data_IF_536330814364
#
_entry.id   IF_536330814364
#
_cell.length_a   1.000
_cell.length_b   1.000
_cell.length_c   1.000
_cell.angle_alpha   90.00
_cell.angle_beta   90.00
_cell.angle_gamma   90.00
#
_symmetry.space_group_name_H-M   'P 1'
#
loop_
_entity.id
_entity.type
_entity.pdbx_description
1 polymer ?
#
# COMPACT_ATOMS: atom_id res chain seq x y z
N UNK A 1 11.86 -2.63 -47.21
CA UNK A 1 11.59 -1.71 -46.22
C UNK A 1 9.92 -1.98 -46.29
N UNK A 2 8.97 -3.01 -46.07
CA UNK A 2 7.54 -2.89 -46.31
C UNK A 2 7.58 -1.69 -44.86
N UNK A 3 6.19 -0.57 -45.25
CA UNK A 3 5.68 0.04 -44.11
C UNK A 3 4.63 -1.04 -43.72
N UNK A 4 4.88 -0.60 -42.16
CA UNK A 4 3.36 -1.35 -41.42
C UNK A 4 2.37 -0.74 -41.98
N UNK A 5 1.15 -1.70 -41.78
CA UNK A 5 -0.16 -1.33 -42.45
C UNK A 5 -0.60 -0.46 -41.13
N UNK A 6 -1.78 1.01 -41.72
CA UNK A 6 -2.21 1.75 -40.49
C UNK A 6 -3.10 0.85 -39.62
N UNK A 7 -2.86 1.62 -38.13
CA UNK A 7 -3.50 1.16 -37.34
C UNK A 7 -5.35 1.51 -37.92
N UNK A 8 -5.89 0.87 -37.43
CA UNK A 8 -7.25 0.47 -37.92
C UNK A 8 -8.06 2.05 -37.57
N UNK A 9 -7.49 2.87 -36.50
CA UNK A 9 -7.76 3.87 -36.11
C UNK A 9 -7.30 4.97 -36.71
N UNK A 10 -6.58 5.01 -38.15
CA UNK A 10 -6.24 6.04 -38.90
C UNK A 10 -4.71 7.35 -37.93
N UNK A 11 -4.53 6.57 -36.82
CA UNK A 11 -3.41 7.44 -36.32
C UNK A 11 -2.02 6.99 -36.40
N UNK A 12 -1.36 8.47 -37.00
CA UNK A 12 0.14 8.29 -37.49
C UNK A 12 1.03 8.74 -36.54
N UNK A 13 1.73 7.45 -35.52
CA UNK A 13 2.11 7.66 -34.25
C UNK A 13 3.56 8.15 -35.06
N UNK A 14 3.72 9.56 -34.13
CA UNK A 14 5.30 10.42 -34.05
C UNK A 14 5.97 9.66 -33.88
N UNK A 15 7.49 10.20 -34.02
CA UNK A 15 8.67 9.83 -33.95
C UNK A 15 8.43 9.86 -31.93
N UNK A 16 9.37 9.63 -31.33
CA UNK A 16 9.59 9.93 -29.58
C UNK A 16 11.05 8.90 -29.52
N UNK A 17 11.17 9.69 -28.32
CA UNK A 17 12.60 9.07 -27.53
C UNK A 17 12.32 9.37 -26.12
N UNK A 18 12.64 7.88 -25.26
CA UNK A 18 12.90 8.35 -23.85
C UNK A 18 14.80 8.86 -23.41
N UNK A 19 14.56 9.34 -22.63
CA UNK A 19 15.97 9.67 -22.01
C UNK A 19 16.07 9.94 -20.42
N UNK A 20 16.95 8.90 -20.13
CA UNK A 20 16.98 8.77 -18.51
C UNK A 20 17.86 10.03 -18.44
N UNK A 21 18.04 10.48 -16.75
CA UNK A 21 19.13 11.31 -16.11
C UNK A 21 20.33 10.88 -16.54
N UNK A 22 21.23 9.28 -16.70
CA UNK A 22 22.30 9.20 -16.94
C UNK A 22 22.81 9.68 -18.54
N UNK A 23 21.36 9.95 -19.44
CA UNK A 23 22.20 9.85 -20.90
C UNK A 23 21.36 8.93 -21.34
N UNK A 24 20.93 7.56 -20.79
CA UNK A 24 20.91 6.79 -21.47
C UNK A 24 19.55 7.04 -22.77
N UNK A 25 18.71 6.25 -23.76
CA UNK A 25 18.05 6.87 -24.76
C UNK A 25 17.44 5.89 -25.18
N UNK A 26 15.94 6.01 -25.60
CA UNK A 26 15.29 4.68 -26.58
C UNK A 26 14.03 5.42 -27.71
N UNK A 27 15.15 5.24 -28.37
CA UNK A 27 14.16 5.66 -29.61
C UNK A 27 12.72 4.72 -30.24
N UNK A 28 11.24 5.40 -30.14
CA UNK A 28 10.14 4.72 -31.02
C UNK A 28 8.91 5.55 -30.60
N UNK A 29 7.97 5.40 -30.82
CA UNK A 29 6.69 6.34 -31.71
C UNK A 29 5.88 6.72 -30.51
N UNK A 30 5.19 7.96 -30.82
CA UNK A 30 3.86 8.31 -30.01
C UNK A 30 3.30 7.17 -28.88
N UNK A 31 2.48 7.39 -28.04
CA UNK A 31 1.91 6.87 -27.33
C UNK A 31 1.04 7.27 -26.61
N UNK A 32 -0.19 7.57 -26.78
CA UNK A 32 -1.64 8.61 -26.30
C UNK A 32 -1.02 10.23 -26.79
N UNK A 33 -0.85 11.06 -25.97
CA UNK A 33 -1.22 12.70 -26.10
C UNK A 33 0.51 12.41 -27.06
N UNK A 34 0.40 13.73 -27.69
CA UNK A 34 1.81 14.21 -28.28
C UNK A 34 2.51 14.98 -27.24
N UNK A 35 3.66 15.45 -27.33
CA UNK A 35 4.60 16.62 -26.24
C UNK A 35 5.41 15.96 -25.85
N UNK A 36 5.54 16.26 -24.22
CA UNK A 36 6.90 15.76 -23.51
C UNK A 36 6.04 15.79 -22.26
N UNK A 37 6.60 15.04 -21.45
CA UNK A 37 6.31 14.82 -19.66
C UNK A 37 7.37 14.24 -19.69
N UNK A 38 8.35 14.23 -18.23
CA UNK A 38 8.73 14.42 -16.99
C UNK A 38 8.47 13.63 -15.90
N UNK A 39 9.27 12.87 -15.33
CA UNK A 39 8.98 11.80 -13.72
C UNK A 39 10.32 11.04 -13.64
N UNK A 40 9.89 10.32 -12.88
CA UNK A 40 10.42 9.07 -12.17
C UNK A 40 9.99 7.76 -12.76
N UNK A 41 11.08 7.38 -13.39
CA UNK A 41 11.12 6.17 -13.91
C UNK A 41 11.05 4.81 -12.87
N UNK A 42 9.66 3.94 -13.50
CA UNK A 42 9.22 3.05 -12.90
C UNK A 42 9.22 1.65 -13.76
N UNK A 43 9.16 0.40 -13.37
CA UNK A 43 8.83 -0.43 -13.62
C UNK A 43 8.00 -0.98 -12.95
N UNK A 44 6.77 -1.82 -13.79
CA UNK A 44 5.68 -2.75 -13.51
C UNK A 44 6.02 -4.10 -13.96
N UNK A 45 5.41 -5.74 -13.35
CA UNK A 45 5.89 -6.53 -13.37
C UNK A 45 4.36 -6.89 -13.59
N UNK A 46 3.26 -6.26 -13.70
CA UNK A 46 1.49 -6.42 -14.02
C UNK A 46 1.54 -6.90 -14.87
N UNK A 47 0.92 -8.28 -15.42
CA UNK A 47 1.03 -8.77 -16.79
C UNK A 47 -0.65 -8.43 -17.19
N UNK A 48 -1.63 -8.11 -16.44
CA UNK A 48 -2.82 -7.65 -16.49
C UNK A 48 -2.92 -6.47 -15.87
N UNK A 49 -4.45 -5.52 -15.65
CA UNK A 49 -5.02 -4.72 -14.72
C UNK A 49 -4.25 -3.48 -15.11
N UNK A 50 -3.15 -3.10 -16.45
CA UNK A 50 -3.26 -1.52 -16.88
C UNK A 50 -3.56 -0.29 -16.63
N UNK A 51 -5.04 -0.56 -16.44
CA UNK A 51 -6.15 0.48 -16.24
C UNK A 51 -6.03 1.13 -15.01
N UNK A 52 -6.20 -0.01 -13.86
CA UNK A 52 -5.81 0.06 -12.65
C UNK A 52 -4.79 0.55 -12.10
N UNK A 53 -3.83 0.16 -13.05
CA UNK A 53 -2.29 0.51 -12.75
C UNK A 53 -2.42 2.31 -13.15
N UNK A 54 -2.49 2.51 -13.68
CA UNK A 54 -2.64 3.93 -14.53
C UNK A 54 -3.53 4.58 -14.09
N UNK A 55 -4.73 4.58 -13.19
CA UNK A 55 -5.67 5.75 -12.20
C UNK A 55 -5.22 5.17 -10.97
N UNK A 56 -3.74 4.74 -10.85
CA UNK A 56 -3.33 4.34 -9.28
C UNK A 56 -2.66 5.86 -8.78
N UNK A 57 -3.01 6.35 -7.80
CA UNK A 57 -2.49 8.13 -7.41
C UNK A 57 -1.33 7.71 -6.79
N UNK A 58 -0.55 6.45 -6.51
CA UNK A 58 0.73 6.26 -6.16
C UNK A 58 1.39 6.40 -7.46
N UNK A 59 1.16 6.63 -8.33
CA UNK A 59 2.29 6.82 -9.61
C UNK A 59 1.90 8.12 -9.96
N UNK A 60 1.86 9.37 -9.41
CA UNK A 60 1.78 10.73 -9.70
C UNK A 60 3.10 10.98 -9.60
N UNK A 61 3.50 11.83 -11.03
CA UNK A 61 4.81 12.14 -11.11
C UNK A 61 5.97 10.95 -11.31
N UNK A 62 5.21 9.55 -11.78
CA UNK A 62 6.00 8.66 -12.00
C UNK A 62 5.54 8.18 -13.46
N UNK A 63 6.53 7.91 -14.60
CA UNK A 63 6.40 7.11 -15.54
C UNK A 63 6.80 5.73 -15.49
N UNK A 64 5.45 5.04 -15.85
CA UNK A 64 5.67 3.94 -15.74
C UNK A 64 5.71 2.78 -17.16
N UNK A 65 6.93 2.15 -16.61
CA UNK A 65 7.08 0.81 -17.78
C UNK A 65 6.93 -0.62 -17.52
N UNK A 66 5.57 -0.85 -18.59
CA UNK A 66 5.69 -2.29 -18.99
C UNK A 66 6.34 -2.81 -19.00
N UNK A 67 6.13 -3.87 -17.93
CA UNK A 67 7.17 -5.51 -18.58
C UNK A 67 6.51 -6.18 -19.45
N UNK A 68 5.22 -6.36 -19.56
CA UNK A 68 4.64 -7.10 -20.66
C UNK A 68 4.18 -6.60 -21.77
N UNK A 69 4.66 -7.09 -22.37
CA UNK A 69 4.91 -6.37 -24.01
C UNK A 69 3.58 -6.15 -24.62
N UNK A 70 2.53 -7.04 -24.66
CA UNK A 70 1.05 -6.26 -25.20
C UNK A 70 0.13 -5.58 -23.90
N UNK A 71 0.00 -4.67 -24.42
CA UNK A 71 -0.79 -3.61 -23.62
C UNK A 71 -1.46 -3.01 -24.34
N UNK A 72 -2.62 -3.11 -23.49
CA UNK A 72 -4.10 -2.16 -24.43
C UNK A 72 -4.90 -3.10 -25.15
N UNK A 73 -4.74 -4.68 -25.13
CA UNK A 73 -5.51 -5.68 -25.35
C UNK A 73 -7.03 -5.71 -25.20
N UNK A 74 -6.88 -5.40 -23.30
CA UNK A 74 -8.64 -5.11 -23.41
C UNK A 74 -9.19 -4.18 -23.53
N UNK A 75 -8.75 -2.79 -24.03
CA UNK A 75 -9.31 -1.64 -24.17
C UNK A 75 -9.19 -0.94 -22.79
N UNK A 76 -9.83 0.20 -22.06
CA UNK A 76 -10.39 0.76 -21.20
C UNK A 76 -12.05 0.74 -21.25
N UNK A 77 -12.67 0.75 -19.87
CA UNK A 77 -14.24 0.90 -19.25
C UNK A 77 -14.21 1.55 -18.52
N UNK A 78 -14.97 1.67 -18.11
CA UNK A 78 -15.93 2.72 -16.59
C UNK A 78 -15.48 2.69 -15.10
N UNK A 79 -15.15 1.02 -15.08
CA UNK A 79 -15.12 0.23 -13.78
C UNK A 79 -13.79 0.07 -13.40
N UNK A 80 -12.95 -0.24 -14.01
CA UNK A 80 -11.70 -1.02 -13.90
C UNK A 80 -10.40 0.58 -13.27
N UNK A 81 -11.63 1.55 -13.30
CA UNK A 81 -10.66 2.99 -12.76
C UNK A 81 -10.56 3.18 -11.28
N UNK A 82 -9.54 2.70 -10.28
CA UNK A 82 -9.31 3.03 -9.14
C UNK A 82 -9.04 4.27 -8.75
N UNK A 83 -9.37 5.76 -9.53
CA UNK A 83 -9.81 6.66 -9.31
C UNK A 83 -10.06 7.71 -10.47
N UNK A 84 -10.52 9.05 -10.41
CA UNK A 84 -10.92 9.95 -10.94
C UNK A 84 -10.11 10.32 -12.22
N UNK A 85 -9.00 9.70 -12.97
CA UNK A 85 -7.94 10.22 -13.57
C UNK A 85 -6.81 9.07 -13.68
N UNK A 86 -6.43 9.09 -14.68
CA UNK A 86 -4.68 8.91 -15.19
C UNK A 86 -3.92 9.73 -14.17
N UNK A 87 -3.26 8.81 -13.15
CA UNK A 87 -2.20 9.78 -12.11
C UNK A 87 -0.98 9.21 -12.66
N UNK A 88 -0.08 8.61 -13.71
CA UNK A 88 0.77 8.18 -14.40
C UNK A 88 1.49 9.57 -15.41
N UNK A 89 2.62 9.99 -15.02
CA UNK A 89 2.89 11.17 -15.61
C UNK A 89 3.47 10.82 -17.10
N UNK A 90 3.77 9.49 -17.68
CA UNK A 90 3.94 9.13 -19.09
C UNK A 90 4.17 7.51 -18.78
N UNK A 91 3.61 6.48 -19.80
CA UNK A 91 3.48 5.83 -20.67
C UNK A 91 4.83 4.71 -21.01
N UNK A 92 5.01 3.59 -20.92
CA UNK A 92 6.00 2.83 -21.55
C UNK A 92 5.90 1.81 -22.03
N UNK A 93 5.22 1.20 -23.37
CA UNK A 93 5.23 0.38 -23.89
C UNK A 93 6.00 -0.37 -25.17
N UNK A 94 6.04 -1.32 -24.89
CA UNK A 94 7.16 -2.74 -25.73
C UNK A 94 6.02 -2.44 -27.37
N UNK A 95 4.84 -3.02 -27.36
CA UNK A 95 3.69 -3.43 -28.70
C UNK A 95 2.45 -2.94 -27.89
N UNK A 96 2.25 -1.90 -28.17
CA UNK A 96 0.69 -1.55 -28.11
C UNK A 96 -0.28 -2.46 -28.79
N UNK A 97 -1.12 -2.94 -28.44
CA UNK A 97 -2.63 -3.35 -28.98
C UNK A 97 -2.76 -2.40 -30.11
N UNK A 98 -3.18 -3.47 -31.29
CA UNK A 98 -3.59 -2.70 -32.67
C UNK A 98 -5.44 -2.29 -32.67
N UNK A 99 -6.09 -3.14 -31.80
CA UNK A 99 -7.31 -2.77 -31.45
C UNK A 99 -7.86 -3.60 -30.06
N UNK A 100 -8.65 -2.84 -29.01
CA UNK A 100 -8.79 -3.89 -27.96
C UNK A 100 -10.08 -4.73 -28.45
N UNK A 101 -9.96 -5.51 -27.56
CA UNK A 101 -11.15 -7.16 -28.28
C UNK A 101 -11.04 -7.87 -26.59
N UNK A 102 -12.16 -6.94 -25.83
CA UNK A 102 -13.03 -7.25 -24.85
C UNK A 102 -14.34 -7.15 -24.48
N UNK A 103 -14.86 -8.02 -23.94
CA UNK A 103 -16.74 -7.32 -24.19
C UNK A 103 -16.72 -6.76 -23.12
N UNK A 104 -15.63 -6.03 -22.51
CA UNK A 104 -15.93 -4.96 -21.38
C UNK A 104 -15.14 -3.23 -21.99
N UNK A 105 -14.80 -3.29 -23.32
CA UNK A 105 -14.02 -2.57 -23.30
C UNK A 105 -15.10 -1.66 -24.34
N UNK A 106 -14.99 -0.17 -23.70
CA UNK A 106 -15.86 0.69 -23.72
C UNK A 106 -15.02 1.89 -25.28
N UNK A 107 -13.49 1.74 -24.75
CA UNK A 107 -12.91 3.04 -25.47
C UNK A 107 -11.21 1.80 -25.66
N UNK A 108 -10.53 2.36 -26.27
CA UNK A 108 -9.08 2.05 -27.13
C UNK A 108 -8.24 2.84 -25.82
N UNK A 109 -6.71 1.89 -25.38
CA UNK A 109 -6.33 2.44 -24.31
C UNK A 109 -5.24 3.98 -25.08
N UNK A 110 -4.97 3.78 -26.02
CA UNK A 110 -4.00 5.09 -26.55
C UNK A 110 -5.22 6.17 -26.88
N UNK A 111 -6.36 6.37 -27.05
CA UNK A 111 -7.19 7.17 -26.86
C UNK A 111 -7.28 7.87 -25.64
N UNK A 112 -7.86 6.83 -24.76
CA UNK A 112 -7.64 7.62 -23.37
C UNK A 112 -6.56 8.06 -22.95
N UNK A 113 -5.07 7.49 -22.95
CA UNK A 113 -3.99 8.04 -22.80
C UNK A 113 -3.95 9.99 -23.64
N UNK A 114 -4.87 9.80 -24.93
CA UNK A 114 -4.69 11.15 -25.68
C UNK A 114 -5.86 12.34 -25.27
N UNK A 115 -6.93 11.44 -24.92
CA UNK A 115 -8.01 12.62 -24.33
C UNK A 115 -7.22 12.82 -22.79
N UNK A 116 -6.94 12.56 -22.02
CA UNK A 116 -6.58 12.73 -20.51
C UNK A 116 -5.33 13.24 -20.67
N UNK A 117 -4.31 13.57 -21.78
CA UNK A 117 -3.23 14.08 -22.35
C UNK A 117 -1.68 13.58 -21.58
N UNK A 118 -1.93 12.47 -21.41
CA UNK A 118 -0.82 11.30 -21.01
C UNK A 118 0.08 11.38 -22.17
N UNK A 119 1.63 11.69 -22.21
CA UNK A 119 2.46 11.23 -22.84
C UNK A 119 2.75 10.36 -22.74
N UNK A 120 3.30 9.34 -23.89
CA UNK A 120 3.56 7.94 -23.26
C UNK A 120 4.35 7.71 -25.36
N UNK A 121 5.40 6.44 -25.30
CA UNK A 121 5.98 6.26 -26.13
C UNK A 121 5.44 4.45 -26.27
N UNK A 122 6.11 3.78 -27.46
CA UNK A 122 5.89 2.48 -27.78
C UNK A 122 6.74 2.14 -28.84
N UNK A 123 6.80 0.72 -28.78
CA UNK A 123 8.11 0.03 -29.88
C UNK A 123 9.59 0.05 -29.00
N UNK A 124 9.85 0.44 -27.94
CA UNK A 124 10.72 0.23 -27.54
C UNK A 124 11.21 -0.97 -26.85
N UNK A 125 12.80 -1.27 -26.71
CA UNK A 125 13.20 -2.57 -25.90
C UNK A 125 13.05 -2.28 -24.00
N UNK A 126 11.44 -2.58 -23.91
CA UNK A 126 11.33 -2.38 -22.46
C UNK A 126 12.04 -3.31 -21.20
N UNK A 127 12.61 -4.09 -22.00
CA UNK A 127 13.53 -5.03 -21.35
C UNK A 127 14.43 -4.87 -20.20
N UNK A 128 15.57 -4.00 -21.82
CA UNK A 128 16.51 -3.36 -21.73
C UNK A 128 16.60 -2.15 -20.52
N UNK A 129 15.50 -1.77 -20.91
CA UNK A 129 15.13 -0.79 -19.68
C UNK A 129 14.74 -1.10 -18.40
N UNK A 130 14.09 -1.67 -18.22
CA UNK A 130 13.57 -2.61 -16.88
C UNK A 130 14.88 -3.20 -16.05
N UNK A 131 15.59 -3.93 -17.10
CA UNK A 131 17.32 -4.40 -16.52
C UNK A 131 18.03 -3.18 -16.34
N UNK A 132 18.07 -1.80 -17.05
CA UNK A 132 18.67 -0.81 -16.64
C UNK A 132 18.34 -0.25 -14.84
N UNK A 133 16.78 -0.31 -14.99
CA UNK A 133 16.17 0.78 -13.72
C UNK A 133 16.40 -0.50 -12.23
N UNK A 134 16.47 -1.84 -12.53
CA UNK A 134 16.96 -2.78 -11.68
C UNK A 134 18.19 -2.25 -11.17
N UNK A 135 19.58 -2.49 -12.11
CA UNK A 135 20.62 -1.84 -12.10
C UNK A 135 21.25 -0.82 -11.29
N UNK A 136 20.52 0.17 -11.96
CA UNK A 136 20.66 1.46 -11.43
C UNK A 136 19.91 2.26 -10.99
N UNK A 137 18.90 1.93 -10.13
CA UNK A 137 17.80 2.33 -9.73
C UNK A 137 17.19 3.07 -10.12
N UNK A 138 15.87 3.60 -9.73
CA UNK A 138 14.72 4.53 -9.94
C UNK A 138 15.28 5.91 -10.41
N UNK A 139 15.06 6.59 -11.53
CA UNK A 139 15.83 7.79 -11.99
C UNK A 139 14.51 8.60 -12.83
N UNK A 140 15.45 9.88 -12.80
CA UNK A 140 14.56 10.56 -13.55
C UNK A 140 14.22 10.79 -14.90
N UNK A 141 13.21 10.66 -15.83
CA UNK A 141 13.05 10.57 -16.91
C UNK A 141 12.47 11.63 -17.81
N UNK A 142 12.56 11.89 -18.74
CA UNK A 142 11.62 12.24 -19.96
C UNK A 142 11.16 11.78 -21.03
N UNK A 143 9.95 11.63 -21.37
CA UNK A 143 9.28 11.02 -22.79
C UNK A 143 9.30 12.35 -23.67
N UNK A 144 9.50 12.16 -25.06
CA UNK A 144 9.75 13.78 -25.77
C UNK A 144 8.87 13.07 -27.37
N UNK A 145 8.14 13.46 -27.73
CA UNK A 145 7.49 13.12 -28.97
C UNK A 145 7.46 14.52 -29.88
N UNK A 146 6.79 13.85 -31.50
CA UNK A 146 6.95 15.24 -32.21
C UNK A 146 8.12 16.08 -32.28
N UNK A 147 7.92 16.85 -32.23
CA UNK A 147 9.15 18.34 -32.72
C UNK A 147 9.72 17.99 -31.58
N UNK A 148 9.62 18.12 -30.82
CA UNK A 148 10.11 18.08 -29.58
C UNK A 148 11.43 16.78 -29.27
N UNK A 149 10.83 16.00 -29.65
CA UNK A 149 12.08 14.44 -29.64
C UNK A 149 13.17 14.87 -30.92
N UNK A 150 12.80 16.09 -31.72
CA UNK A 150 14.05 16.18 -32.67
C UNK A 150 15.32 17.37 -32.15
N UNK A 151 15.00 17.78 -31.25
CA UNK A 151 15.56 18.69 -30.31
C UNK A 151 16.98 17.80 -29.98
N UNK A 152 18.47 18.59 -29.76
CA UNK A 152 19.86 18.24 -29.54
C UNK A 152 19.57 17.14 -28.85
N UNK A 153 20.00 15.60 -28.18
CA UNK A 153 19.82 15.09 -27.33
C UNK A 153 20.46 16.22 -25.69
N UNK A 154 21.63 16.59 -25.74
CA UNK A 154 21.88 17.35 -24.83
C UNK A 154 20.61 17.97 -24.18
N UNK A 155 20.23 18.96 -24.86
CA UNK A 155 18.64 19.88 -24.62
C UNK A 155 17.87 19.06 -24.00
N UNK A 156 17.30 17.59 -24.71
CA UNK A 156 16.54 16.78 -23.79
C UNK A 156 17.14 16.05 -22.62
N UNK A 157 18.19 16.35 -22.28
CA UNK A 157 18.75 15.42 -21.04
C UNK A 157 18.73 16.77 -19.90
N UNK A 158 19.20 18.10 -20.06
CA UNK A 158 19.41 19.00 -19.71
C UNK A 158 17.34 19.50 -18.89
N UNK A 159 16.69 18.76 -20.08
CA UNK A 159 15.14 19.04 -18.86
C UNK A 159 14.88 18.01 -18.16
N UNK A 160 15.30 16.74 -18.20
CA UNK A 160 15.30 15.42 -17.35
C UNK A 160 16.18 16.06 -16.37
N UNK A 161 17.45 16.46 -16.17
CA UNK A 161 17.94 16.50 -14.75
C UNK A 161 17.52 18.12 -14.14
N UNK A 162 16.70 19.06 -14.80
CA UNK A 162 15.73 20.00 -14.04
C UNK A 162 14.59 19.22 -13.59
N UNK A 163 14.12 18.50 -13.90
CA UNK A 163 13.16 17.47 -12.88
C UNK A 163 13.29 17.60 -12.00
N UNK A 164 12.30 17.48 -11.08
CA UNK A 164 12.74 17.60 -9.36
C UNK A 164 12.52 15.95 -9.21
N UNK A 165 12.94 15.68 -7.76
CA UNK A 165 13.41 14.39 -7.91
C UNK A 165 11.98 13.89 -6.71
N UNK A 166 11.89 12.20 -6.82
CA UNK A 166 10.46 11.73 -5.87
C UNK A 166 10.89 11.71 -4.60
N UNK A 167 12.38 11.87 -3.93
CA UNK A 167 12.75 11.74 -2.64
C UNK A 167 12.93 13.35 -1.80
N UNK A 168 12.35 13.66 -0.87
CA UNK A 168 12.11 14.91 -0.24
C UNK A 168 10.54 15.36 -1.15
N UNK A 169 9.67 14.61 -2.19
CA UNK A 169 8.17 15.02 -2.71
C UNK A 169 7.19 14.92 -1.65
N UNK A 170 6.64 16.21 -1.18
CA UNK A 170 5.17 16.18 -1.13
C UNK A 170 4.21 15.58 -1.47
N UNK A 171 3.58 14.48 -2.26
CA UNK A 171 2.35 14.54 -3.07
C UNK A 171 1.21 14.01 -2.27
N UNK A 172 0.72 13.44 -1.75
CA UNK A 172 -0.68 13.21 -1.15
C UNK A 172 -1.50 14.12 -1.00
N UNK A 173 -1.27 15.53 -0.80
CA UNK A 173 -2.21 16.34 -0.71
C UNK A 173 -2.65 17.30 -2.52
N UNK A 174 -1.29 16.58 -3.42
CA UNK A 174 -2.01 16.78 -5.00
C UNK A 174 -3.07 15.70 -5.18
N UNK A 175 -3.06 14.52 -4.78
CA UNK A 175 -3.25 13.70 -4.89
C UNK A 175 -5.12 13.04 -4.62
N UNK A 176 -4.97 14.08 -3.21
CA UNK A 176 -6.74 13.88 -2.26
C UNK A 176 -7.66 14.70 -2.94
N UNK A 177 -8.61 13.63 -2.44
CA UNK A 177 -9.79 14.74 -2.78
C UNK A 177 -10.21 16.12 -1.72
N UNK A 178 -11.26 16.55 -2.23
CA UNK A 178 -11.45 18.15 -1.82
C UNK A 178 -12.28 18.46 -0.77
N UNK A 179 -12.96 17.36 -0.77
CA UNK A 179 -14.09 17.85 -0.16
C UNK A 179 -14.42 16.20 0.73
N UNK A 180 -14.64 15.63 1.95
CA UNK A 180 -15.03 14.65 2.41
C UNK A 180 -15.64 14.29 1.77
N UNK A 181 -16.35 12.77 1.45
CA UNK A 181 -17.40 11.98 1.26
C UNK A 181 -17.59 10.57 1.49
N UNK A 182 -18.87 9.72 1.73
CA UNK A 182 -19.40 8.78 2.38
C UNK A 182 -19.72 7.71 1.09
N UNK A 183 -18.63 6.73 1.51
CA UNK A 183 -19.48 5.54 0.71
C UNK A 183 -20.02 4.10 1.74
N UNK A 184 -21.34 4.37 1.68
CA UNK A 184 -22.05 3.90 2.22
C UNK A 184 -21.85 2.18 2.87
N UNK A 185 -21.89 1.90 4.12
CA UNK A 185 -21.92 0.14 3.83
C UNK A 185 -22.99 -0.25 3.01
N UNK A 186 -22.75 -1.65 2.41
CA UNK A 186 -23.35 -2.48 1.97
C UNK A 186 -24.11 -3.66 2.70
N UNK A 187 -25.46 -3.66 3.35
CA UNK A 187 -26.12 -4.88 3.63
C UNK A 187 -26.19 -4.07 5.40
N UNK A 188 -26.11 -4.34 6.26
CA UNK A 188 -26.54 -3.96 7.65
C UNK A 188 -25.16 -3.30 8.27
N UNK A 189 -24.85 -2.40 8.38
CA UNK A 189 -23.92 -1.02 8.87
C UNK A 189 -24.04 -1.54 9.92
N UNK A 190 -22.25 -2.13 10.12
CA UNK A 190 -21.63 -2.07 11.89
C UNK A 190 -20.85 -1.48 11.97
N UNK A 191 -19.94 -1.04 11.24
CA UNK A 191 -18.94 0.23 12.39
C UNK A 191 -19.19 1.31 11.26
N UNK A 192 -18.22 2.35 11.38
CA UNK A 192 -18.10 3.84 10.99
C UNK A 192 -16.48 3.86 10.92
N UNK A 193 -16.46 4.13 9.76
CA UNK A 193 -14.03 4.39 9.29
C UNK A 193 -14.10 5.91 9.02
N UNK A 194 -13.40 6.60 10.06
CA UNK A 194 -12.57 7.75 9.24
C UNK A 194 -11.29 7.01 8.14
N UNK A 195 -11.37 7.42 7.11
CA UNK A 195 -10.89 7.17 6.09
C UNK A 195 -9.49 8.38 5.40
N UNK A 196 -8.54 8.45 6.03
CA UNK A 196 -7.65 9.55 5.26
C UNK A 196 -7.50 9.46 3.89
N UNK A 197 -7.45 9.85 3.46
CA UNK A 197 -7.01 10.20 1.78
C UNK A 197 -5.78 10.58 1.28
N UNK A 198 -4.79 10.24 1.12
CA UNK A 198 -3.32 10.46 0.75
C UNK A 198 -3.51 9.95 -0.57
N UNK A 199 -4.06 9.59 -1.22
CA UNK A 199 -4.18 9.20 -3.15
C UNK A 199 -5.11 7.82 -2.69
N UNK A 200 -6.04 7.61 -2.20
CA UNK A 200 -6.73 6.22 -1.62
C UNK A 200 -7.48 5.81 -3.31
N UNK A 201 -7.13 4.43 -3.45
CA UNK A 201 -7.66 3.65 -4.51
C UNK A 201 -9.08 3.06 -4.05
N UNK A 202 -10.26 3.55 -4.97
CA UNK A 202 -11.30 3.29 -5.04
C UNK A 202 -11.68 1.75 -4.28
N UNK A 203 -10.94 0.58 -5.07
CA UNK A 203 -11.58 -0.30 -4.16
C UNK A 203 -11.39 -0.75 -2.76
N UNK A 204 -10.66 0.30 -2.09
CA UNK A 204 -10.20 -0.10 -0.48
C UNK A 204 -11.77 0.13 0.16
N UNK A 205 -12.36 1.71 0.14
CA UNK A 205 -13.60 1.77 0.72
C UNK A 205 -14.28 0.74 0.07
N UNK A 206 -14.52 0.49 -1.16
CA UNK A 206 -15.75 -0.88 -1.45
C UNK A 206 -15.59 -2.57 -0.36
N UNK A 207 -14.09 -2.59 -0.72
CA UNK A 207 -13.95 -3.69 0.07
C UNK A 207 -14.29 -4.08 1.63
N UNK A 208 -14.21 -2.74 2.02
CA UNK A 208 -14.59 -2.00 3.73
C UNK A 208 -16.26 -2.05 3.33
N UNK A 209 -17.06 -1.61 2.32
CA UNK A 209 -18.30 -1.60 2.49
C UNK A 209 -19.46 -2.67 2.67
N UNK A 210 -18.69 -2.97 1.71
CA UNK A 210 -18.46 -5.25 1.34
C UNK A 210 -18.95 -5.91 2.86
N UNK A 211 -18.34 -5.14 4.17
CA UNK A 211 -17.82 -6.37 5.31
C UNK A 211 -18.79 -5.04 6.43
N UNK A 212 -19.93 -4.10 5.45
CA UNK A 212 -20.66 -3.40 6.72
C UNK A 212 -20.21 -2.26 7.20
N UNK A 213 -18.79 -1.65 6.48
CA UNK A 213 -18.39 -0.22 7.14
C UNK A 213 -18.60 0.73 6.52
N UNK A 214 -19.44 1.84 6.83
CA UNK A 214 -19.42 3.18 6.86
C UNK A 214 -17.93 3.83 6.40
N UNK A 215 -17.58 4.29 5.22
CA UNK A 215 -16.22 5.02 5.26
C UNK A 215 -16.28 6.34 4.78
N UNK A 216 -16.29 7.26 5.65
CA UNK A 216 -15.85 8.46 5.51
C UNK A 216 -15.04 9.12 4.81
N UNK A 217 -14.58 9.55 4.20
CA UNK A 217 -13.47 9.32 3.13
C UNK A 217 -12.77 10.63 3.45
N UNK A 218 -11.75 11.92 4.02
CA UNK A 218 -11.72 12.89 4.85
C UNK A 218 -10.16 13.26 3.70
N UNK A 219 -10.00 14.71 3.21
CA UNK A 219 -9.12 14.95 2.66
C UNK A 219 -7.96 14.52 3.48
N UNK A 220 -6.77 14.39 2.63
CA UNK A 220 -5.49 14.03 3.18
C UNK A 220 -5.15 14.94 4.53
N UNK A 221 -5.28 16.78 4.19
CA UNK A 221 -5.54 18.09 5.41
C UNK A 221 -6.64 17.53 6.42
N UNK A 222 -7.56 17.06 7.18
CA UNK A 222 -8.52 16.82 7.87
C UNK A 222 -7.27 16.95 9.23
N UNK A 223 -7.95 17.39 10.11
CA UNK A 223 -7.61 17.68 11.96
C UNK A 223 -8.22 16.29 12.43
N UNK A 224 -7.27 16.10 13.42
CA UNK A 224 -8.15 14.84 14.31
C UNK A 224 -9.87 15.53 14.67
N UNK A 225 -9.96 16.70 14.87
CA UNK A 225 -11.33 16.95 15.07
C UNK A 225 -12.17 16.62 14.26
N UNK A 226 -11.34 16.91 13.13
CA UNK A 226 -12.29 16.29 11.67
C UNK A 226 -12.68 14.66 11.63
N UNK A 227 -11.26 13.71 12.52
CA UNK A 227 -11.52 12.70 12.11
C UNK A 227 -12.45 12.25 13.29
N UNK A 228 -12.50 12.70 14.39
CA UNK A 228 -13.12 12.36 15.72
C UNK A 228 -14.79 12.33 15.49
N UNK A 229 -14.81 13.76 14.84
CA UNK A 229 -16.11 13.94 14.53
C UNK A 229 -16.98 13.07 13.46
N UNK A 230 -16.29 12.25 13.05
CA UNK A 230 -17.48 11.28 11.73
C UNK A 230 -17.57 10.15 12.39
N UNK A 231 -19.43 10.33 12.05
CA UNK A 231 -20.34 9.29 12.72
C UNK A 231 -20.91 10.24 13.89
N UNK A 232 -21.82 9.85 14.52
CA UNK A 232 -22.79 10.10 16.00
C UNK A 232 -22.02 10.36 17.25
N UNK A 233 -20.92 9.24 17.34
CA UNK A 233 -20.49 8.72 18.45
C UNK A 233 -18.49 8.91 18.45
N UNK A 234 -18.19 9.13 17.07
CA UNK A 234 -17.06 8.92 16.59
C UNK A 234 -16.48 8.00 15.92
N UNK A 235 -15.28 7.90 14.97
CA UNK A 235 -15.44 6.65 14.52
C UNK A 235 -14.83 5.59 15.41
N UNK A 236 -15.62 3.99 14.76
CA UNK A 236 -14.78 2.68 15.30
C UNK A 236 -13.48 2.62 15.45
N UNK A 237 -13.10 3.10 13.72
CA UNK A 237 -11.90 3.04 13.11
C UNK A 237 -10.93 3.74 12.49
N UNK A 238 -9.79 4.22 12.31
CA UNK A 238 -9.06 5.10 11.61
C UNK A 238 -8.41 4.84 10.21
N UNK A 239 -8.25 4.51 9.38
CA UNK A 239 -7.66 4.55 7.78
C UNK A 239 -6.69 5.61 7.26
N UNK A 240 -5.51 5.19 7.10
CA UNK A 240 -4.34 5.89 6.57
C UNK A 240 -4.49 5.27 4.97
N UNK A 241 -4.84 5.78 4.24
CA UNK A 241 -4.48 4.83 2.41
C UNK A 241 -3.28 4.87 2.06
N UNK A 242 -3.10 4.17 0.85
CA UNK A 242 -1.97 4.34 -0.14
C UNK A 242 -1.61 5.87 -0.65
N UNK A 243 -0.69 6.44 -1.28
CA UNK A 243 -0.54 7.78 -1.59
C UNK A 243 0.91 7.57 -2.08
N UNK A 244 1.12 8.94 -3.15
CA UNK A 244 2.75 9.30 -3.43
C UNK A 244 3.53 9.59 -2.60
N UNK A 245 4.76 10.08 -3.41
CA UNK A 245 6.06 10.78 -2.49
C UNK A 245 5.94 9.75 -1.56
N UNK A 246 7.07 11.03 -0.21
CA UNK A 246 8.00 10.00 0.13
C UNK A 246 7.72 10.89 1.86
N UNK A 247 7.37 10.01 2.48
CA UNK A 247 6.76 9.75 3.88
C UNK A 247 7.50 10.63 4.82
N UNK A 248 9.15 10.76 4.45
CA UNK A 248 9.86 11.66 5.24
C UNK A 248 9.61 13.06 5.31
N UNK A 249 8.25 13.57 4.19
CA UNK A 249 7.60 15.11 4.49
C UNK A 249 6.12 14.66 4.90
N UNK A 250 5.80 13.92 5.51
CA UNK A 250 4.69 13.82 5.83
C UNK A 250 4.02 14.02 7.04
N UNK A 251 4.81 15.17 7.98
CA UNK A 251 4.69 15.25 9.56
C UNK A 251 3.80 15.24 10.08
N UNK A 252 2.59 16.29 9.16
CA UNK A 252 1.31 16.68 9.31
C UNK A 252 -0.02 15.09 9.56
N UNK A 253 0.47 14.77 8.46
CA UNK A 253 -0.25 13.04 9.07
C UNK A 253 0.43 12.31 9.91
N UNK A 254 1.73 11.78 10.29
CA UNK A 254 2.50 11.32 11.45
C UNK A 254 1.51 11.99 12.80
N UNK A 255 1.37 13.37 12.55
CA UNK A 255 1.15 14.03 14.37
C UNK A 255 -0.16 13.71 14.11
N UNK A 256 -0.96 13.88 13.35
CA UNK A 256 -2.62 12.88 13.35
C UNK A 256 -2.63 11.46 13.83
N UNK A 257 -1.82 10.43 13.12
CA UNK A 257 -1.57 9.20 13.63
C UNK A 257 -1.25 9.40 14.65
N UNK A 258 -0.32 9.66 15.06
CA UNK A 258 0.05 9.95 17.00
C UNK A 258 -0.92 10.36 17.89
N UNK A 259 -2.13 10.98 17.30
CA UNK A 259 -2.77 11.54 18.35
C UNK A 259 -4.16 10.53 18.48
N UNK A 260 -4.15 9.87 16.92
CA UNK A 260 -4.82 8.17 16.85
C UNK A 260 -5.01 7.29 17.63
N UNK A 261 -3.32 6.82 17.65
CA UNK A 261 -3.11 6.51 18.70
C UNK A 261 -2.87 6.54 19.76
N UNK A 262 -2.72 7.36 20.60
CA UNK A 262 -2.51 8.09 22.02
C UNK A 262 -4.07 7.99 22.48
N UNK A 263 -5.23 8.24 21.81
CA UNK A 263 -6.62 7.69 21.67
C UNK A 263 -6.70 6.64 21.71
N UNK A 264 -5.97 5.50 21.44
CA UNK A 264 -6.02 4.12 21.11
C UNK A 264 -7.86 3.90 20.27
N UNK A 265 -7.78 4.56 19.22
CA UNK A 265 -8.64 4.31 18.33
C UNK A 265 -7.88 3.34 17.34
N UNK A 266 -8.78 1.97 16.99
CA UNK A 266 -8.64 1.14 16.44
C UNK A 266 -8.04 1.94 14.73
N UNK A 267 -6.67 1.45 14.37
CA UNK A 267 -5.87 1.92 13.14
C UNK A 267 -5.53 0.85 11.98
N UNK A 268 -5.56 0.88 10.67
CA UNK A 268 -5.47 0.54 10.22
C UNK A 268 -4.54 1.28 8.96
N UNK A 269 -3.65 1.00 8.49
CA UNK A 269 -2.61 1.78 7.25
C UNK A 269 -1.96 1.03 5.96
N UNK A 270 -2.69 1.04 5.27
CA UNK A 270 -2.12 0.68 3.50
C UNK A 270 -0.68 1.13 3.08
N UNK A 271 0.28 0.85 2.70
CA UNK A 271 1.61 1.60 1.67
C UNK A 271 1.40 2.64 2.12
N UNK A 272 1.59 3.66 1.72
CA UNK A 272 2.16 4.97 2.61
C UNK A 272 1.44 4.89 3.93
N UNK A 273 0.16 4.51 4.31
CA UNK A 273 -0.47 4.26 5.95
C UNK A 273 0.80 3.42 6.39
N UNK A 274 1.35 2.60 6.15
CA UNK A 274 2.41 1.54 6.89
C UNK A 274 3.55 2.44 7.00
N UNK A 275 3.94 3.04 6.52
CA UNK A 275 4.82 4.12 6.20
C UNK A 275 4.85 5.30 7.39
N UNK A 276 3.81 5.70 7.27
CA UNK A 276 2.98 6.67 8.14
C UNK A 276 3.38 6.00 9.58
N UNK A 277 2.73 5.22 9.75
CA UNK A 277 2.72 3.91 11.09
C UNK A 277 4.32 3.94 11.63
N UNK A 278 5.11 3.72 10.78
CA UNK A 278 5.99 2.83 11.00
C UNK A 278 7.43 4.73 11.37
N UNK A 279 6.37 5.55 11.17
CA UNK A 279 7.32 6.89 11.50
C UNK A 279 6.65 7.16 12.88
N UNK A 280 5.66 7.55 12.91
CA UNK A 280 4.65 7.50 14.06
C UNK A 280 5.60 6.54 15.14
N UNK A 281 5.53 5.30 15.19
CA UNK A 281 6.73 4.64 16.20
C UNK A 281 8.01 5.33 16.42
N UNK A 282 8.48 5.91 15.82
CA UNK A 282 9.75 6.00 15.82
C UNK A 282 11.05 5.30 14.68
N UNK A 283 10.51 4.43 14.23
CA UNK A 283 11.20 3.93 12.84
C UNK A 283 12.01 4.76 12.25
N UNK A 284 12.96 4.50 11.42
CA UNK A 284 13.09 5.27 9.87
C UNK A 284 12.19 4.90 8.80
N UNK A 285 12.89 5.40 7.88
CA UNK A 285 12.16 5.38 6.62
C UNK A 285 13.21 5.50 5.80
N UNK A 286 13.08 4.25 4.65
CA UNK A 286 14.54 4.66 3.74
C UNK A 286 14.01 4.40 2.11
N UNK A 287 14.52 4.93 1.15
CA UNK A 287 14.42 4.79 -0.58
C UNK A 287 15.02 3.60 -1.24
N UNK A 288 14.27 2.63 -1.64
CA UNK A 288 14.54 1.40 -2.20
C UNK A 288 15.02 1.95 -3.78
N UNK A 289 16.09 0.81 -3.58
CA UNK A 289 16.40 1.13 -5.27
C UNK A 289 15.60 1.40 -6.75
N UNK A 290 14.67 0.19 -6.68
CA UNK A 290 13.70 0.48 -7.70
C UNK A 290 12.30 0.32 -7.10
N UNK A 291 12.27 -0.05 -6.13
CA UNK A 291 11.25 -0.22 -5.47
C UNK A 291 10.10 -1.38 -5.54
N UNK A 292 8.88 -1.80 -5.17
CA UNK A 292 8.31 -3.13 -5.40
C UNK A 292 6.89 -2.37 -6.12
N UNK A 293 6.76 -2.93 -7.57
CA UNK A 293 5.72 -2.84 -8.77
C UNK A 293 5.33 -4.29 -9.43
N UNK A 294 4.02 -4.29 -8.93
CA UNK A 294 4.12 -5.89 -10.03
C UNK A 294 2.70 -6.48 -8.73
N UNK A 295 2.62 -7.70 -9.25
CA UNK A 295 1.13 -8.64 -8.80
C UNK A 295 1.66 -9.37 -8.44
N UNK A 296 2.95 -9.75 -8.10
CA UNK A 296 3.62 -11.16 -8.12
C UNK A 296 4.47 -11.08 -6.91
N UNK A 297 4.21 -10.56 -5.92
CA UNK A 297 5.54 -10.22 -4.86
C UNK A 297 5.01 -11.08 -3.58
N UNK A 298 5.90 -11.98 -2.99
CA UNK A 298 5.89 -13.06 -1.98
C UNK A 298 5.97 -12.20 -1.00
N UNK A 299 4.71 -12.37 0.14
CA UNK A 299 5.06 -11.84 1.60
C UNK A 299 4.76 -12.46 2.53
N UNK A 300 5.40 -13.12 3.38
CA UNK A 300 5.23 -14.10 4.47
C UNK A 300 4.56 -13.20 5.61
N UNK A 301 3.74 -14.05 6.14
CA UNK A 301 2.79 -13.01 7.42
C UNK A 301 3.61 -14.08 8.21
N UNK A 302 4.26 -13.54 9.27
CA UNK A 302 5.13 -13.97 10.06
C UNK A 302 4.60 -14.47 11.60
N UNK A 303 2.94 -13.93 12.14
CA UNK A 303 2.49 -14.75 12.72
C UNK A 303 1.87 -15.88 12.58
N UNK A 304 1.28 -16.23 10.97
CA UNK A 304 0.82 -17.20 10.70
C UNK A 304 1.58 -18.46 10.24
N UNK A 305 2.82 -18.21 9.72
CA UNK A 305 3.49 -18.63 8.85
C UNK A 305 2.96 -18.88 7.47
N UNK A 306 1.80 -18.32 7.17
CA UNK A 306 1.60 -17.92 5.62
C UNK A 306 2.04 -17.28 4.58
N UNK A 307 2.55 -17.63 3.39
CA UNK A 307 2.90 -16.98 2.19
C UNK A 307 2.07 -16.47 1.38
N UNK A 308 1.68 -15.43 1.00
CA UNK A 308 0.74 -14.81 0.16
C UNK A 308 1.55 -14.24 -1.00
N UNK A 309 0.49 -14.09 -1.98
CA UNK A 309 1.02 -13.24 -3.57
C UNK A 309 0.41 -12.10 -3.75
N UNK A 310 1.09 -10.96 -3.84
CA UNK A 310 0.35 -9.11 -3.18
C UNK A 310 0.62 -8.37 -4.32
N UNK A 311 0.10 -7.70 -4.58
CA UNK A 311 -0.06 -6.21 -4.81
C UNK A 311 0.93 -5.32 -4.44
N UNK A 312 2.06 -4.70 -5.19
CA UNK A 312 3.04 -3.85 -4.73
C UNK A 312 2.33 -2.59 -5.34
N UNK A 313 2.52 -1.25 -4.96
CA UNK A 313 3.45 -0.06 -5.55
C UNK A 313 4.21 1.26 -4.56
N UNK A 314 5.07 0.88 -4.41
CA UNK A 314 5.72 1.60 -3.35
C UNK A 314 7.49 1.81 -3.86
N UNK A 315 8.08 2.89 -3.30
CA UNK A 315 9.56 2.97 -3.72
C UNK A 315 9.81 3.44 -2.36
N UNK A 316 9.48 3.51 -1.33
CA UNK A 316 9.91 3.29 -0.16
C UNK A 316 9.66 1.88 1.04
N UNK A 317 10.24 2.00 2.22
CA UNK A 317 9.85 1.12 2.92
C UNK A 317 10.36 1.64 4.58
N UNK A 318 9.82 0.69 5.62
CA UNK A 318 10.47 1.02 6.60
C UNK A 318 11.28 0.41 7.24
N UNK A 319 12.51 1.14 8.19
CA UNK A 319 13.69 0.73 8.92
C UNK A 319 12.88 0.03 10.36
N UNK A 320 12.41 -0.73 10.26
CA UNK A 320 12.40 -1.42 11.77
C UNK A 320 13.17 -3.01 11.54
N UNK A 321 13.51 -2.81 12.72
CA UNK A 321 14.25 -4.84 13.24
C UNK A 321 13.16 -5.90 12.62
N UNK A 322 13.58 -6.36 11.76
CA UNK A 322 13.01 -7.90 11.85
C UNK A 322 12.82 -8.91 12.68
N UNK A 323 13.43 -9.41 13.31
CA UNK A 323 13.50 -10.35 14.75
C UNK A 323 13.04 -9.68 16.01
N UNK A 324 12.84 -8.74 16.18
CA UNK A 324 13.05 -8.30 17.67
C UNK A 324 11.51 -7.76 17.45
N UNK A 325 11.04 -7.69 18.92
CA UNK A 325 9.81 -6.39 19.39
C UNK A 325 10.37 -5.59 20.11
N UNK A 326 10.48 -4.50 18.62
CA UNK A 326 10.73 -3.04 20.07
C UNK A 326 9.71 -2.16 20.52
N UNK A 327 10.42 -0.94 21.42
CA UNK A 327 9.56 -0.49 22.64
C UNK A 327 9.55 0.52 21.92
N UNK A 328 8.73 1.36 21.68
CA UNK A 328 7.69 2.73 21.25
C UNK A 328 7.19 3.00 21.68
N UNK A 329 6.59 4.81 21.44
CA UNK A 329 6.48 5.94 22.42
C UNK A 329 4.58 5.30 22.29
N UNK A 330 4.51 4.18 22.18
CA UNK A 330 2.48 3.68 21.87
C UNK A 330 2.72 2.40 22.75
N UNK A 331 4.14 1.58 22.98
CA UNK A 331 4.23 0.49 23.35
C UNK A 331 5.20 -0.49 22.70
N UNK A 332 4.86 -1.57 22.77
CA UNK A 332 5.69 -3.04 21.64
C UNK A 332 5.06 -2.98 20.21
N UNK A 333 5.88 -2.86 19.08
CA UNK A 333 5.63 -3.29 18.15
C UNK A 333 6.79 -4.36 17.82
N UNK A 334 6.15 -5.11 16.28
CA UNK A 334 6.74 -6.01 15.43
C UNK A 334 6.82 -5.47 14.39
N UNK A 335 7.55 -6.75 12.98
CA UNK A 335 7.80 -6.88 11.78
C UNK A 335 6.33 -7.53 12.00
N UNK A 336 5.42 -7.73 11.44
CA UNK A 336 4.14 -8.94 11.04
C UNK A 336 4.62 -9.29 9.74
N UNK A 337 4.68 -8.69 8.68
CA UNK A 337 5.38 -9.38 7.51
C UNK A 337 6.53 -8.79 6.76
N UNK A 338 6.96 -9.75 6.03
CA UNK A 338 8.15 -9.74 5.46
C UNK A 338 8.35 -10.13 3.86
N UNK A 339 8.95 -9.56 2.74
CA UNK A 339 9.01 -10.02 1.58
C UNK A 339 10.28 -10.72 1.75
N UNK A 340 9.68 -12.21 1.08
CA UNK A 340 10.53 -13.00 0.80
C UNK A 340 11.73 -12.65 -0.62
N UNK A 341 11.61 -12.03 -1.34
CA UNK A 341 13.06 -11.26 -1.92
C UNK A 341 14.06 -11.19 -1.59
N UNK A 342 13.57 -9.93 -0.68
CA UNK A 342 14.85 -9.32 -0.24
C UNK A 342 14.59 -8.39 1.51
N UNK A 343 13.81 -9.11 2.20
CA UNK A 343 13.89 -9.22 3.30
C UNK A 343 13.35 -7.80 3.77
N UNK A 344 12.36 -7.19 2.95
CA UNK A 344 11.82 -5.52 3.14
C UNK A 344 10.63 -5.97 4.01
N UNK A 345 10.37 -5.20 4.94
CA UNK A 345 9.38 -4.79 6.00
C UNK A 345 7.98 -4.45 4.95
N UNK A 346 6.91 -5.70 4.94
CA UNK A 346 5.57 -5.50 4.49
C UNK A 346 4.49 -5.20 5.82
N UNK A 347 4.54 -5.17 6.62
CA UNK A 347 4.29 -4.92 7.63
C UNK A 347 4.11 -4.71 9.09
N UNK A 348 3.53 -4.23 10.03
CA UNK A 348 3.95 -3.92 11.43
C UNK A 348 2.76 -4.01 12.40
N UNK A 349 2.78 -4.72 13.64
CA UNK A 349 1.62 -4.49 14.57
C UNK A 349 1.81 -4.10 15.48
N UNK A 350 1.32 -3.46 16.01
CA UNK A 350 1.47 -2.69 17.68
C UNK A 350 0.56 -3.68 18.61
N UNK A 351 1.33 -4.23 19.85
CA UNK A 351 0.79 -5.55 20.42
C UNK A 351 0.13 -4.48 21.80
N UNK A 352 0.42 -3.56 22.02
CA UNK A 352 0.09 -2.41 23.51
C UNK A 352 -1.01 -1.53 22.75
N UNK A 353 -1.50 -0.91 21.57
CA UNK A 353 -2.27 -0.40 20.93
C UNK A 353 -2.98 -1.21 19.89
N UNK A 354 -4.43 -0.44 19.77
CA UNK A 354 -5.16 -1.49 18.71
C UNK A 354 -4.81 -1.07 17.28
N UNK A 355 -3.25 -1.18 16.56
CA UNK A 355 -3.05 -0.60 15.72
C UNK A 355 -2.11 -1.48 14.80
N UNK A 356 -2.20 -1.71 13.72
CA UNK A 356 -1.19 -2.48 12.24
C UNK A 356 -1.23 -1.85 10.92
N UNK A 357 -0.44 -2.44 9.91
CA UNK A 357 -0.26 -1.79 8.64
C UNK A 357 0.17 -2.78 7.97
N UNK A 358 0.37 -2.55 6.59
CA UNK A 358 0.78 -3.60 5.29
C UNK A 358 1.47 -2.20 4.24
N UNK A 359 2.49 -3.25 3.75
CA UNK A 359 3.16 -2.20 2.60
C UNK A 359 2.65 -1.88 1.46
N UNK A 360 1.89 -3.52 1.17
CA UNK A 360 0.87 -4.05 -0.15
C UNK A 360 -0.40 -3.97 -0.02
N UNK A 361 -0.89 -3.87 -1.17
CA UNK A 361 -2.35 -3.62 -1.58
C UNK A 361 -3.43 -4.68 -1.30
N UNK A 362 -4.09 -4.80 -0.03
CA UNK A 362 -4.53 -5.95 0.58
C UNK A 362 -6.27 -5.99 -0.67
N UNK A 363 -6.51 -4.42 -1.29
CA UNK A 363 -7.23 -4.31 -2.15
C UNK A 363 -7.20 -4.69 -3.24
N UNK A 364 -5.84 -5.16 -3.49
CA UNK A 364 -5.40 -4.89 -5.30
C UNK A 364 -5.88 -4.60 -6.19
N UNK A 365 -6.98 -4.91 -7.13
CA UNK A 365 -7.39 -3.66 -8.47
C UNK A 365 -6.40 -2.88 -8.89
N UNK A 366 -4.88 -3.95 -9.43
CA UNK A 366 -5.27 -5.02 -9.82
C UNK A 366 -4.54 -6.12 -9.10
N UNK A 367 -4.73 -7.16 -9.20
CA UNK A 367 -3.86 -7.86 -8.41
C UNK A 367 -4.43 -9.42 -7.78
N UNK A 368 -3.75 -10.60 -7.51
CA UNK A 368 -4.16 -11.31 -6.38
C UNK A 368 -5.25 -10.93 -4.86
N UNK A 369 -5.78 -11.95 -4.61
CA UNK A 369 -6.69 -11.20 -3.49
C UNK A 369 -6.43 -11.92 -2.00
N UNK A 370 -5.02 -12.77 -2.24
CA UNK A 370 -4.69 -13.45 -1.08
C UNK A 370 -4.82 -12.43 0.29
N UNK A 371 -4.46 -11.90 0.49
CA UNK A 371 -4.69 -10.60 1.79
C UNK A 371 -5.59 -9.70 1.84
N UNK A 372 -6.79 -10.26 1.68
CA UNK A 372 -7.91 -9.20 1.47
C UNK A 372 -8.64 -9.90 2.96
N UNK A 373 -8.07 -10.88 3.80
CA UNK A 373 -8.50 -10.84 4.98
C UNK A 373 -7.77 -9.74 5.69
N UNK A 374 -7.13 -8.43 5.38
CA UNK A 374 -6.28 -8.04 6.07
C UNK A 374 -7.54 -7.02 6.62
N UNK A 375 -9.13 -7.03 5.71
CA UNK A 375 -10.07 -6.16 6.01
C UNK A 375 -10.81 -6.85 7.36
N UNK A 376 -11.10 -7.94 7.09
CA UNK A 376 -12.14 -9.09 8.60
C UNK A 376 -10.98 -8.33 9.81
N UNK A 377 -9.88 -8.16 9.44
CA UNK A 377 -8.51 -8.48 10.63
C UNK A 377 -9.05 -7.00 11.16
N UNK A 378 -9.37 -5.92 10.35
CA UNK A 378 -9.86 -4.88 10.72
C UNK A 378 -11.10 -4.86 12.04
N UNK A 379 -11.70 -5.02 11.12
CA UNK A 379 -13.04 -5.50 11.93
C UNK A 379 -12.94 -5.94 13.05
N UNK A 380 -12.63 -7.54 13.30
CA UNK A 380 -12.16 -7.73 14.45
C UNK A 380 -11.20 -6.62 15.62
N UNK A 381 -10.38 -5.67 14.84
CA UNK A 381 -9.67 -4.93 16.02
C UNK A 381 -10.55 -4.06 16.75
N UNK A 382 -12.36 -3.75 15.61
CA UNK A 382 -12.66 -2.64 16.51
C UNK A 382 -13.59 -3.16 16.81
N UNK A 383 -14.39 -4.32 16.75
CA UNK A 383 -15.25 -5.59 17.35
C UNK A 383 -14.36 -5.12 19.42
N UNK A 384 -13.26 -5.94 19.20
CA UNK A 384 -12.37 -6.02 20.14
C UNK A 384 -12.26 -4.59 21.12
N UNK A 385 -12.96 -3.55 20.87
CA UNK A 385 -12.71 -2.27 21.09
C UNK A 385 -13.95 -1.96 21.95
N UNK A 386 -14.86 -1.90 21.03
CA UNK A 386 -16.62 -2.21 21.57
C UNK A 386 -16.93 -3.29 22.66
N UNK A 387 -16.92 -4.29 22.77
CA UNK A 387 -16.33 -5.18 24.12
C UNK A 387 -15.90 -4.61 25.35
N UNK A 388 -14.67 -3.88 24.86
CA UNK A 388 -14.44 -3.02 26.19
C UNK A 388 -15.03 -1.96 26.71
N UNK A 389 -15.59 -1.17 25.86
CA UNK A 389 -16.24 0.14 25.92
C UNK A 389 -17.60 -0.29 27.22
N UNK A 390 -18.27 -1.40 26.57
CA UNK A 390 -19.47 -2.03 26.92
C UNK A 390 -19.19 -2.27 28.32
N UNK A 391 -18.12 -3.26 28.82
CA UNK A 391 -17.91 -3.69 29.93
C UNK A 391 -17.13 -2.65 31.09
N UNK A 392 -17.03 -1.59 30.62
CA UNK A 392 -16.42 -0.51 31.42
C UNK A 392 -17.52 0.49 31.97
N UNK A 393 -18.69 0.63 31.30
CA UNK A 393 -19.51 1.56 31.84
C UNK A 393 -20.97 0.19 32.76
N UNK A 394 -20.30 -0.90 33.00
CA UNK A 394 -21.32 -1.55 33.75
C UNK A 394 -20.53 -1.45 35.28
N UNK A 395 -19.18 -1.10 35.30
CA UNK A 395 -18.43 -0.86 36.33
C UNK A 395 -18.68 0.17 37.33
N UNK A 396 -19.34 0.81 36.85
CA UNK A 396 -19.40 2.59 37.56
C UNK A 396 -21.57 3.24 37.49
N UNK A 397 -22.08 2.14 38.34
CA UNK A 397 -23.19 2.36 39.17
C UNK A 397 -23.02 2.24 40.52
N UNK A 398 -22.55 3.14 41.66
CA UNK A 398 -23.09 3.56 43.24
C UNK A 398 -24.06 2.66 43.13
N UNK A 399 -24.16 1.80 43.71
CA UNK A 399 -25.59 1.34 44.52
C UNK A 399 -25.98 2.17 45.29
N UNK A 400 -27.44 3.06 45.29
CA UNK A 400 -28.13 3.51 46.13
C UNK A 400 -28.40 2.84 47.64
N UNK A 401 -28.42 3.35 48.86
CA UNK A 401 -28.49 2.44 49.97
C UNK A 401 -30.14 2.39 50.03
N UNK A 402 -30.72 0.86 50.39
CA UNK A 402 -32.49 0.99 50.62
C UNK A 402 -31.97 -0.04 52.22
N UNK A 403 -32.34 0.98 53.18
CA UNK A 403 -32.96 1.08 54.48
C UNK A 403 -34.24 0.04 54.52
N UNK A 404 -33.80 -0.87 55.40
CA UNK A 404 -34.81 -1.35 56.08
C UNK A 404 -34.40 -2.46 57.24
N UNK A 405 -34.83 -1.82 58.19
CA UNK A 405 -34.94 -2.79 59.72
C UNK A 405 -35.35 -4.41 60.16
N UNK A 406 -34.39 -4.93 60.60
CA UNK A 406 -35.27 -6.40 61.22
C UNK A 406 -34.59 -7.35 61.77
N UNK A 407 -34.36 -7.48 62.90
CA UNK A 407 -34.30 -8.07 63.62
C UNK A 407 -33.55 -9.94 63.68
N UNK A 408 -32.62 -9.83 64.40
CA UNK A 408 -32.38 -11.30 65.46
C UNK A 408 -32.66 -12.33 65.14
N UNK A 409 -31.91 -12.84 64.90
CA UNK A 409 -31.67 -14.63 65.85
C UNK A 409 -30.61 -15.37 65.39
N UNK A 410 -29.93 -15.94 67.20
CA UNK A 410 -28.85 -17.08 66.91
C UNK A 410 -29.15 -18.03 66.46
N UNK A 411 -27.93 -19.22 66.10
CA UNK A 411 -27.67 -20.22 66.62
C UNK A 411 -26.29 -20.68 65.77
N UNK A 412 -25.79 -21.25 65.86
CA UNK A 412 -24.99 -22.46 66.83
C UNK A 412 -24.34 -22.87 65.40
N UNK A 413 -22.80 -23.12 65.94
CA UNK A 413 -21.91 -24.58 66.18
C UNK A 413 -21.87 -25.27 65.34
N UNK A 414 -20.58 -26.13 65.05
CA UNK A 414 -20.27 -26.91 64.57
C UNK A 414 -18.53 -26.82 63.57
N UNK A 415 -17.47 -27.38 64.10
CA UNK A 415 -16.68 -28.44 64.08
C UNK A 415 -16.08 -28.56 62.21
N UNK A 416 -15.10 -27.99 61.77
CA UNK A 416 -14.10 -29.22 61.70
C UNK A 416 -14.15 -29.96 60.80
N UNK A 417 -12.92 -29.99 59.98
CA UNK A 417 -11.89 -30.81 59.98
C UNK A 417 -10.73 -30.51 58.38
N UNK A 418 -9.88 -30.87 58.59
CA UNK A 418 -8.43 -30.82 58.15
C UNK A 418 -8.38 -32.31 57.08
N UNK A 419 -8.00 -31.86 55.93
CA UNK A 419 -7.23 -33.03 55.41
C UNK A 419 -6.00 -32.59 54.49
N UNK A 420 -4.67 -32.87 54.33
CA UNK A 420 -3.37 -32.54 53.76
C UNK A 420 -3.23 -34.19 53.04
N UNK A 421 -2.71 -33.74 51.47
CA UNK A 421 -2.20 -35.11 51.20
C UNK A 421 -1.54 -34.74 49.75
N UNK A 422 -0.45 -34.41 49.33
CA UNK A 422 0.30 -34.75 48.76
C UNK A 422 0.77 -35.46 47.34
N UNK A 423 1.54 -34.42 46.96
CA UNK A 423 2.47 -34.82 45.32
C UNK A 423 2.83 -36.14 45.44
N UNK A 424 3.00 -36.36 44.15
CA UNK A 424 4.58 -37.13 43.74
C UNK A 424 4.75 -36.61 42.05
N UNK A 425 5.44 -36.22 41.11
CA UNK A 425 7.23 -36.61 41.48
C UNK A 425 7.57 -36.59 40.30
N UNK A 426 8.71 -35.79 39.81
CA UNK A 426 9.23 -35.68 38.52
C UNK A 426 10.15 -37.09 38.54
N UNK A 427 10.46 -37.58 37.08
CA UNK A 427 12.05 -38.39 36.92
C UNK A 427 12.41 -37.53 35.98
N UNK A 428 14.10 -37.25 36.46
CA UNK A 428 15.36 -36.63 36.08
C UNK A 428 16.04 -37.38 34.79
N UNK A 429 17.13 -36.86 34.03
CA UNK A 429 18.05 -37.55 32.77
C UNK A 429 17.62 -38.20 31.43
N UNK A 430 18.35 -37.73 30.82
CA UNK A 430 20.02 -37.84 30.66
C UNK A 430 20.31 -37.21 29.06
N UNK A 431 21.38 -36.11 29.23
CA UNK A 431 22.46 -35.93 28.43
C UNK A 431 22.60 -37.30 27.08
N UNK A 432 23.46 -36.48 25.71
CA UNK A 432 24.15 -36.54 24.75
C UNK A 432 24.99 -35.44 23.87
N UNK A 433 25.66 -34.89 24.45
CA UNK A 433 26.95 -34.82 23.52
C UNK A 433 26.75 -34.19 22.23
N UNK A 434 27.45 -33.14 21.89
CA UNK A 434 28.53 -32.65 20.88
C UNK A 434 28.23 -33.83 19.54
N UNK A 435 27.81 -33.00 18.53
CA UNK A 435 28.58 -33.37 17.05
C UNK A 435 28.64 -31.72 16.14
N UNK A 436 30.03 -31.41 16.65
CA UNK A 436 30.50 -29.97 15.54
C UNK A 436 31.06 -30.99 14.80
N UNK A 437 30.85 -31.19 13.56
CA UNK A 437 31.76 -31.02 11.96
C UNK A 437 31.99 -30.19 11.12
N UNK A 438 32.70 -29.16 11.29
CA UNK A 438 33.27 -28.48 10.19
C UNK A 438 33.62 -29.28 8.75
N UNK A 439 32.80 -28.15 7.41
CA UNK A 439 33.39 -28.07 6.49
C UNK A 439 33.33 -27.01 5.67
N UNK A 440 34.01 -26.06 5.59
CA UNK A 440 34.68 -25.73 4.57
C UNK A 440 35.19 -25.83 3.36
N UNK A 441 35.37 -25.10 2.17
CA UNK A 441 36.55 -25.06 1.48
C UNK A 441 36.26 -26.58 0.39
N UNK A 442 35.19 -26.16 -0.86
CA UNK A 442 36.18 -26.96 -2.25
C UNK A 442 35.79 -25.95 -3.01
N UNK A 443 36.64 -25.04 -3.44
CA UNK A 443 36.41 -24.01 -4.52
C UNK A 443 37.06 -25.27 -5.51
N UNK A 444 36.62 -24.83 -6.88
CA UNK A 444 37.06 -25.16 -8.56
C UNK A 444 36.12 -26.13 -9.64
N UNK A 445 35.73 -24.96 -10.47
CA UNK A 445 35.76 -25.69 -11.74
C UNK A 445 34.55 -26.08 -12.31
N UNK A 446 33.98 -25.43 -13.22
CA UNK A 446 33.44 -25.43 -14.73
C UNK A 446 31.55 -26.05 -14.74
N UNK A 447 30.92 -24.93 -14.83
CA UNK A 447 30.40 -24.63 -16.41
C UNK A 447 29.80 -23.39 -16.27
#
# INVERSE_FOLDING_TARGET
MTLNPPSPTGLVRQPAVLVLEDGRSFRGLSYGAVGETLGEAVFSTGMTGYQETLTDPSYHRQVIVMTAPHIGNTGVNDEDGESRRIWAAGFVVRDPALRSSNWRARRDLEDELRDQGVVGICEIDTRALTRHLRERGSMRVGIFSGSTAQRPPTELLDRVLAAPRMEGAALAEEVSTRQSYVVPARGQKRFTVAALDLGIKEMTPQLMAERGIEVHVLPARSTIEDVMTVGEHGPDGVFFSNGPGDPATAEREITLLRQVLGDRVPFFGICFGNQLLGRALGFGTYKLKYGHRGINQPVLDRATGKVEVTAHNHGFAVDAPLDDVSDTPFGRARVSHVCLNDDVVEGLECLDVPAYSVQYHPEAAAGPHDAAYLFDRFIELMERRGEGEDTSEERVRPGAPTSATGDMERRGEGEDTSEERVRPGAPTSATAEMVESTTAEQNREAN
#
